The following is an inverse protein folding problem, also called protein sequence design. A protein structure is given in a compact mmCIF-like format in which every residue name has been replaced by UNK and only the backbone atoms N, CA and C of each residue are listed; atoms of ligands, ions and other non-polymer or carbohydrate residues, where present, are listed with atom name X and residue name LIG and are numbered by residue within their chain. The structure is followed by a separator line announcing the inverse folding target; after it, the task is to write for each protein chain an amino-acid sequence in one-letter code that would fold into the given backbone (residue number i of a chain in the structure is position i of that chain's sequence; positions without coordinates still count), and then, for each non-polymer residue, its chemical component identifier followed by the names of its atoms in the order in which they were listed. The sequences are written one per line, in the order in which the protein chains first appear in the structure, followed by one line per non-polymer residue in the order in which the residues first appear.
data_IF_519988471933
#
_entry.id   IF_519988471933
#
_cell.length_a   1.000
_cell.length_b   1.000
_cell.length_c   1.000
_cell.angle_alpha   90.00
_cell.angle_beta   90.00
_cell.angle_gamma   90.00
#
_symmetry.space_group_name_H-M   'P 1'
#
loop_
_entity.id
_entity.type
_entity.pdbx_description
1 polymer ?
#
# COMPACT_ATOMS: atom_id res chain seq x y z
N UNK A 1 12.49 -1.71 20.33
CA UNK A 1 12.92 -0.99 18.78
C UNK A 1 12.83 -1.58 17.70
N UNK A 2 11.03 -0.42 17.50
CA UNK A 2 9.93 -1.27 16.53
C UNK A 2 10.60 -0.29 15.22
N UNK A 3 10.74 -1.52 14.04
CA UNK A 3 11.28 -0.71 12.88
C UNK A 3 10.19 -1.08 11.97
N UNK A 4 9.45 -0.70 11.25
CA UNK A 4 8.20 -0.69 10.10
C UNK A 4 7.55 0.14 9.52
N UNK A 5 7.20 -0.33 8.15
CA UNK A 5 6.71 0.60 7.16
C UNK A 5 5.26 0.24 7.36
N UNK A 6 4.47 1.56 7.35
CA UNK A 6 3.11 1.74 7.53
C UNK A 6 2.53 2.03 5.50
N UNK A 7 1.90 1.30 5.10
CA UNK A 7 1.19 1.32 3.93
C UNK A 7 -0.34 1.37 3.73
N UNK A 8 -0.69 2.44 2.78
CA UNK A 8 -1.93 2.60 2.32
C UNK A 8 -1.88 2.25 1.04
N UNK A 9 -2.86 1.50 -0.13
CA UNK A 9 -3.23 1.76 -1.06
C UNK A 9 -4.41 2.08 -1.49
N UNK A 10 -4.48 2.98 -2.61
CA UNK A 10 -6.09 3.03 -3.50
C UNK A 10 -5.97 2.44 -4.75
N UNK A 11 -7.46 1.94 -4.88
CA UNK A 11 -7.14 1.42 -6.27
C UNK A 11 -8.75 1.95 -6.92
N UNK A 12 -8.25 1.93 -8.21
CA UNK A 12 -9.05 2.10 -9.28
C UNK A 12 -10.65 1.39 -9.52
N UNK A 13 -10.48 0.41 -9.47
CA UNK A 13 -11.51 -0.37 -9.18
C UNK A 13 -11.27 -1.47 -7.88
N UNK A 14 -12.65 -2.71 -8.10
CA UNK A 14 -12.63 -3.87 -7.63
C UNK A 14 -11.97 -5.07 -7.90
N UNK A 15 -10.79 -4.61 -8.63
CA UNK A 15 -9.22 -5.37 -9.06
C UNK A 15 -7.92 -5.41 -8.18
N UNK A 16 -7.94 -6.22 -7.49
CA UNK A 16 -6.41 -6.17 -6.53
C UNK A 16 -5.42 -5.58 -7.02
N UNK A 17 -4.93 -5.44 -8.56
CA UNK A 17 -3.65 -5.21 -9.41
C UNK A 17 -4.66 -3.94 -9.97
N UNK A 18 -5.22 -2.76 -9.91
CA UNK A 18 -5.59 -1.67 -10.32
C UNK A 18 -4.99 -0.61 -9.52
N UNK A 19 -4.09 -0.83 -8.35
CA UNK A 19 -3.96 0.47 -7.71
C UNK A 19 -3.33 1.37 -8.54
N UNK A 20 -4.00 2.60 -7.67
CA UNK A 20 -3.38 3.82 -8.89
C UNK A 20 -3.05 5.47 -7.81
N UNK A 21 -2.53 4.97 -6.44
CA UNK A 21 -1.86 4.90 -5.45
C UNK A 21 -1.06 4.12 -4.69
N UNK A 22 0.08 4.86 -3.78
CA UNK A 22 0.69 4.09 -2.81
C UNK A 22 1.54 4.81 -1.81
N UNK A 23 0.70 5.01 -0.16
CA UNK A 23 1.71 5.80 0.70
C UNK A 23 2.46 4.68 1.42
N UNK A 24 3.66 5.57 1.66
CA UNK A 24 4.36 4.27 2.62
C UNK A 24 5.03 5.24 3.65
N UNK A 25 5.14 5.15 4.83
CA UNK A 25 5.43 5.83 6.22
C UNK A 25 6.54 4.48 6.61
N UNK A 26 7.86 5.32 6.79
CA UNK A 26 8.98 4.59 7.58
C UNK A 26 9.02 4.86 8.90
N UNK A 27 8.65 3.86 10.17
CA UNK A 27 9.11 4.54 11.39
C UNK A 27 9.83 3.76 12.20
N UNK A 28 10.79 4.09 13.08
CA UNK A 28 11.59 3.83 13.85
C UNK A 28 11.34 4.20 15.52
N UNK A 29 10.99 3.60 16.21
CA UNK A 29 9.79 3.88 17.31
C UNK A 29 8.62 4.63 17.44
N UNK A 30 9.20 5.54 17.96
CA UNK A 30 8.31 7.11 17.73
C UNK A 30 8.18 8.33 16.43
N UNK A 31 9.69 7.43 15.63
CA UNK A 31 9.85 8.87 15.11
C UNK A 31 9.69 8.55 13.09
N UNK A 32 9.09 9.09 12.88
CA UNK A 32 8.62 9.26 11.43
C UNK A 32 10.26 9.34 10.51
N UNK A 33 11.06 8.44 10.07
CA UNK A 33 12.23 8.33 9.41
C UNK A 33 12.31 8.86 7.75
N UNK A 34 11.14 8.02 7.30
CA UNK A 34 11.13 8.61 5.39
C UNK A 34 9.66 8.32 5.49
N UNK A 35 9.25 9.21 4.52
CA UNK A 35 7.59 9.08 3.71
C UNK A 35 7.50 9.14 2.37
N UNK A 36 6.97 8.63 1.93
CA UNK A 36 6.94 8.60 0.03
C UNK A 36 5.42 8.65 -0.28
N UNK A 37 4.97 8.98 -1.36
CA UNK A 37 3.73 8.98 -2.11
C UNK A 37 3.71 9.29 -3.31
N UNK A 38 3.14 7.97 -4.29
CA UNK A 38 2.87 8.45 -5.45
C UNK A 38 1.98 8.07 -5.97
N UNK A 39 1.60 8.24 -7.25
CA UNK A 39 0.70 8.15 -8.05
C UNK A 39 1.11 6.64 -9.30
N UNK A 40 -0.05 5.96 -9.18
CA UNK A 40 0.19 4.57 -10.11
C UNK A 40 -0.43 4.50 -11.53
N UNK A 41 0.29 4.72 -12.41
CA UNK A 41 -0.46 3.79 -13.85
C UNK A 41 -1.09 3.05 -13.63
N UNK A 42 -2.04 2.49 -13.30
CA UNK A 42 -2.90 0.67 -13.71
C UNK A 42 -2.12 0.37 -14.69
N UNK A 43 -2.77 -1.18 -15.15
CA UNK A 43 -2.23 -1.90 -15.94
C UNK A 43 -3.54 -1.90 -16.51
N UNK A 44 -4.88 -1.25 -16.19
CA UNK A 44 -6.01 -0.74 -16.94
C UNK A 44 -6.75 0.34 -16.68
N UNK A 45 -6.95 1.26 -17.76
CA UNK A 45 -7.08 2.26 -17.24
C UNK A 45 -9.05 2.50 -16.79
N UNK A 46 -9.30 1.49 -16.15
CA UNK A 46 -10.60 1.31 -16.10
C UNK A 46 -11.03 1.92 -14.37
N UNK A 47 -11.64 2.58 -13.99
CA UNK A 47 -11.85 3.73 -12.63
C UNK A 47 -13.61 3.58 -12.15
N UNK A 48 -13.59 2.88 -11.14
CA UNK A 48 -15.62 2.86 -10.86
C UNK A 48 -15.53 4.35 -10.22
N UNK A 49 -16.74 4.97 -10.64
CA UNK A 49 -17.04 5.84 -9.71
C UNK A 49 -17.10 6.24 -8.52
N UNK A 50 -17.00 4.62 -7.89
CA UNK A 50 -17.37 4.55 -6.39
C UNK A 50 -15.93 4.50 -5.97
N UNK A 51 -14.75 4.04 -6.59
CA UNK A 51 -13.54 3.97 -5.80
C UNK A 51 -13.32 5.86 -5.97
N UNK A 52 -13.10 6.52 -7.44
CA UNK A 52 -13.16 7.95 -7.55
C UNK A 52 -13.56 8.73 -6.26
N UNK A 53 -14.82 8.22 -6.24
CA UNK A 53 -15.24 9.24 -5.22
C UNK A 53 -15.40 9.23 -3.43
N UNK A 54 -14.86 8.02 -3.15
CA UNK A 54 -13.90 7.37 -1.85
C UNK A 54 -12.44 8.53 -1.34
N UNK A 55 -11.86 8.07 -2.93
CA UNK A 55 -10.53 8.42 -2.37
C UNK A 55 -9.87 9.97 -3.75
N UNK A 56 -10.80 10.30 -4.64
CA UNK A 56 -10.57 11.48 -5.63
C UNK A 56 -9.60 11.41 -6.32
N UNK A 57 -9.53 10.63 -7.06
CA UNK A 57 -7.98 10.36 -7.46
C UNK A 57 -8.71 9.77 -9.56
N UNK A 58 -8.58 10.67 -10.44
CA UNK A 58 -9.04 10.51 -11.84
C UNK A 58 -8.45 9.82 -12.60
N UNK A 59 -8.40 8.80 -13.78
CA UNK A 59 -7.82 8.61 -15.13
C UNK A 59 -6.74 9.51 -15.10
N UNK A 60 -7.07 10.87 -15.55
CA UNK A 60 -6.55 12.15 -15.94
C UNK A 60 -5.37 12.56 -15.17
N UNK A 61 -5.05 11.57 -13.83
CA UNK A 61 -4.53 12.37 -12.84
C UNK A 61 -2.98 10.99 -12.96
N UNK A 62 -3.27 9.50 -13.16
CA UNK A 62 -2.53 9.07 -13.17
C UNK A 62 -2.18 8.80 -14.88
N UNK A 63 -2.57 8.89 -15.87
CA UNK A 63 -2.40 8.66 -17.24
C UNK A 63 -1.28 8.70 -17.41
N UNK A 64 -0.48 9.83 -17.14
CA UNK A 64 1.19 10.03 -17.51
C UNK A 64 1.94 9.62 -16.37
N UNK A 65 1.56 8.56 -15.49
CA UNK A 65 2.32 8.32 -14.24
C UNK A 65 3.16 7.19 -14.88
N UNK A 66 4.07 6.47 -13.90
CA UNK A 66 4.56 5.24 -13.98
C UNK A 66 3.66 4.01 -14.05
N UNK A 67 4.19 2.99 -14.17
CA UNK A 67 3.84 1.97 -13.73
C UNK A 67 4.06 1.68 -12.23
N UNK A 68 3.77 0.25 -11.86
CA UNK A 68 4.05 0.40 -10.58
C UNK A 68 5.66 -1.07 -10.04
N UNK A 69 5.94 -1.36 -11.44
CA UNK A 69 7.68 -1.76 -12.02
C UNK A 69 8.49 -0.42 -11.96
N UNK A 70 7.96 0.25 -12.57
CA UNK A 70 8.93 1.18 -12.52
C UNK A 70 9.41 1.70 -11.09
N UNK A 71 8.17 2.09 -10.39
CA UNK A 71 8.24 2.45 -8.90
C UNK A 71 9.09 1.72 -7.53
N UNK A 72 8.34 0.27 -8.36
CA UNK A 72 8.76 -0.75 -6.82
C UNK A 72 10.30 -0.58 -6.92
N UNK A 73 11.24 0.01 -7.66
CA UNK A 73 12.82 -0.23 -7.45
C UNK A 73 13.24 0.38 -6.63
N UNK A 74 12.34 1.94 -6.36
CA UNK A 74 12.49 3.01 -5.45
C UNK A 74 11.48 2.58 -3.86
N UNK A 75 10.53 1.74 -4.11
CA UNK A 75 9.53 1.47 -2.97
C UNK A 75 9.90 0.19 -2.19
N UNK A 76 10.93 -0.59 -2.80
CA UNK A 76 11.25 -2.38 -2.39
C UNK A 76 12.06 -2.10 -0.89
N UNK A 77 13.07 -1.13 -0.94
CA UNK A 77 14.37 -0.74 0.23
C UNK A 77 13.01 -0.29 1.38
N UNK A 78 12.19 0.37 1.15
CA UNK A 78 10.87 1.01 2.54
C UNK A 78 10.67 0.18 2.60
N UNK A 79 9.77 -0.66 2.25
CA UNK A 79 9.21 -2.52 2.35
C UNK A 79 9.81 -3.29 2.74
N UNK A 80 11.44 -3.82 2.71
CA UNK A 80 12.00 -5.30 2.68
C UNK A 80 12.49 -5.06 3.88
N UNK A 81 13.01 -6.64 4.33
CA UNK A 81 13.52 -6.41 5.77
C UNK A 81 13.00 -6.04 7.00
N UNK A 82 11.02 -5.22 6.84
CA UNK A 82 10.81 -4.30 7.82
C UNK A 82 9.04 -5.44 7.98
N UNK A 83 8.63 -4.60 9.17
CA UNK A 83 6.94 -5.30 9.65
C UNK A 83 6.41 -3.93 8.39
N UNK A 84 5.59 -5.01 7.94
CA UNK A 84 4.61 -4.07 6.72
C UNK A 84 2.96 -3.65 7.76
N UNK A 85 2.71 -2.37 7.97
CA UNK A 85 1.37 -2.45 8.87
C UNK A 85 0.44 -1.33 8.25
N UNK A 86 -0.38 -1.70 8.57
CA UNK A 86 -1.89 -1.98 7.53
C UNK A 86 -3.06 -1.62 8.16
N UNK A 87 -4.37 -0.40 8.04
CA UNK A 87 -5.42 -0.46 8.25
C UNK A 87 -5.98 -1.45 7.64
N UNK A 88 -6.67 -2.39 7.96
CA UNK A 88 -6.99 -3.51 7.65
C UNK A 88 -6.66 -4.72 6.79
N UNK A 89 -4.89 -4.59 7.43
CA UNK A 89 -4.01 -5.61 5.93
C UNK A 89 -4.37 -6.15 5.21
N UNK A 90 -5.31 -7.26 5.17
CA UNK A 90 -6.03 -8.08 4.26
C UNK A 90 -6.03 -7.75 3.08
N UNK A 91 -6.60 -6.19 2.93
CA UNK A 91 -6.55 -5.26 1.99
C UNK A 91 -5.36 -5.04 1.12
N UNK A 92 -4.43 -4.36 1.73
CA UNK A 92 -3.42 -3.94 0.98
C UNK A 92 -2.24 -5.07 0.40
N UNK A 93 -2.60 -5.80 1.78
CA UNK A 93 -1.23 -6.98 1.25
C UNK A 93 -2.18 -8.23 0.03
N UNK A 94 -3.20 -7.87 0.16
CA UNK A 94 -3.86 -8.10 -1.33
C UNK A 94 -3.53 -7.98 -2.44
N UNK A 95 -3.56 -6.38 -2.68
CA UNK A 95 -3.06 -5.29 -3.66
C UNK A 95 -1.53 -5.82 -3.74
N UNK A 96 -0.82 -5.58 -3.13
CA UNK A 96 0.86 -5.88 -2.99
C UNK A 96 1.41 -7.24 -3.68
N UNK A 97 0.11 -8.03 -3.31
CA UNK A 97 0.77 -9.02 -3.84
C UNK A 97 0.39 -9.35 -5.55
N UNK A 98 -0.98 -8.81 -5.59
CA UNK A 98 -1.20 -8.70 -6.82
C UNK A 98 -0.62 -8.31 -7.84
N UNK A 99 -0.20 -7.13 -7.73
CA UNK A 99 0.74 -5.87 -8.23
C UNK A 99 2.24 -6.83 -8.65
N UNK A 100 2.90 -7.22 -7.57
CA UNK A 100 4.36 -8.39 -7.64
C UNK A 100 3.75 -9.07 -8.66
N UNK A 101 2.98 -10.35 -8.28
CA UNK A 101 2.31 -10.71 -9.64
C UNK A 101 2.03 -10.57 -11.34
N UNK A 102 1.47 -9.56 -11.27
CA UNK A 102 1.17 -8.96 -12.64
C UNK A 102 2.60 -8.60 -13.40
N UNK A 103 3.09 -8.07 -12.25
CA UNK A 103 4.41 -7.28 -12.82
C UNK A 103 5.71 -8.22 -12.65
N UNK A 104 5.72 -9.20 -12.30
CA UNK A 104 6.27 -10.51 -12.49
C UNK A 104 7.56 -10.56 -10.99
N UNK A 105 7.33 -9.02 -10.54
CA UNK A 105 8.53 -8.74 -9.40
C UNK A 105 8.44 -9.58 -8.18
N UNK A 106 9.77 -9.97 -7.62
CA UNK A 106 10.40 -10.75 -6.30
C UNK A 106 9.52 -10.06 -5.31
N UNK A 107 8.79 -11.28 -4.59
CA UNK A 107 8.68 -10.91 -3.55
C UNK A 107 9.12 -10.76 -2.21
N UNK A 108 9.31 -9.34 -1.46
CA UNK A 108 10.26 -9.07 -0.95
C UNK A 108 10.25 -9.93 0.62
N UNK A 109 11.19 -10.52 1.52
CA UNK A 109 11.14 -10.79 2.29
C UNK A 109 10.23 -10.05 3.62
N UNK A 110 8.92 -10.00 4.10
CA UNK A 110 8.63 -9.16 4.58
C UNK A 110 7.43 -9.91 5.39
N UNK A 111 6.97 -9.23 7.03
CA UNK A 111 5.59 -9.69 7.77
C UNK A 111 5.16 -8.76 7.83
N UNK A 112 4.00 -8.59 7.75
CA UNK A 112 2.51 -7.84 8.23
C UNK A 112 2.16 -7.65 9.35
N UNK A 113 1.34 -6.36 9.69
CA UNK A 113 0.34 -6.34 11.13
C UNK A 113 -0.74 -5.90 10.92
N UNK A 114 -1.46 -5.92 11.38
CA UNK A 114 -3.21 -5.10 11.34
C UNK A 114 -3.44 -4.17 12.40
N UNK A 115 -3.53 -2.80 11.84
CA UNK A 115 -3.82 -2.04 13.36
C UNK A 115 -5.27 -2.32 13.71
N UNK A 116 -6.13 -2.73 12.62
CA UNK A 116 -7.09 -3.33 13.46
C UNK A 116 -7.70 -4.45 14.31
N UNK A 117 -6.49 -5.34 14.24
CA UNK A 117 -6.79 -6.46 14.88
C UNK A 117 -5.82 -5.55 16.03
N UNK A 118 -4.87 -5.42 16.59
CA UNK A 118 -4.21 -4.57 17.38
C UNK A 118 -4.93 -3.48 18.09
N UNK A 119 -5.60 -2.62 17.47
CA UNK A 119 -6.50 -1.83 18.56
C UNK A 119 -7.82 -2.65 18.89
N UNK A 120 -8.81 -4.08 18.24
CA UNK A 120 -9.25 -5.07 19.10
C UNK A 120 -8.93 -5.38 20.33
N UNK A 121 -7.70 -5.99 19.64
CA UNK A 121 -7.02 -6.90 21.50
C UNK A 121 -6.58 -5.95 22.30
N UNK A 122 -5.81 -4.65 22.05
CA UNK A 122 -5.18 -3.45 23.19
C UNK A 122 -6.67 -2.88 23.92
N UNK A 123 -7.88 -3.23 22.97
CA UNK A 123 -8.91 -2.05 23.57
C UNK A 123 -9.84 -3.09 24.34
N UNK A 124 -9.88 -4.08 24.20
CA UNK A 124 -10.68 -5.89 24.78
C UNK A 124 -9.99 -5.58 26.31
N UNK A 125 -8.47 -5.40 26.62
CA UNK A 125 -7.72 -5.53 27.67
C UNK A 125 -8.34 -4.44 28.56
N UNK A 126 -8.54 -3.46 28.40
CA UNK A 126 -9.26 -1.97 28.65
C UNK A 126 -10.91 -2.11 29.50
N UNK A 127 -11.40 -3.29 29.40
CA UNK A 127 -12.88 -3.61 29.52
C UNK A 127 -12.74 -4.58 30.31
#
# INVERSE_FOLDING_TARGET
MLDFTAIDFETANKYANSACSLAAVTMHDDICTDEAYTLIKPPFMVFSPDNIRIHGITPEQVEQKPHFDVLWEEIRPRIAGRIIVAHYAVFDTRVLRSLLKTYQLKTPDVSYACTVEISRTVTAQKA
#
